data_IF_597516623047
#
_entry.id   IF_597516623047
#
_cell.length_a   1.000
_cell.length_b   1.000
_cell.length_c   1.000
_cell.angle_alpha   90.00
_cell.angle_beta   90.00
_cell.angle_gamma   90.00
#
_symmetry.space_group_name_H-M   'P 1'
#
loop_
_entity.id
_entity.type
_entity.pdbx_description
1 polymer ?
#
# COMPACT_ATOMS: atom_id res chain seq x y z
N UNK A 1 -12.80 -7.48 -30.22
CA UNK A 1 -12.56 -7.08 -28.24
C UNK A 1 -12.79 -8.51 -27.68
N UNK A 2 -11.94 -8.96 -26.64
CA UNK A 2 -11.25 -10.25 -26.38
C UNK A 2 -12.02 -10.21 -25.03
N UNK A 3 -12.98 -10.61 -24.70
CA UNK A 3 -13.98 -10.49 -23.23
C UNK A 3 -12.97 -10.86 -22.49
N UNK A 4 -12.88 -12.42 -22.77
CA UNK A 4 -12.92 -13.44 -21.95
C UNK A 4 -10.73 -13.53 -21.74
N UNK A 5 -10.38 -12.39 -21.91
CA UNK A 5 -8.95 -12.49 -21.26
C UNK A 5 -8.72 -12.22 -20.01
N UNK A 6 -8.45 -13.25 -18.97
CA UNK A 6 -7.83 -13.03 -18.14
C UNK A 6 -6.57 -12.71 -17.48
N UNK A 7 -6.32 -12.38 -16.22
CA UNK A 7 -5.23 -11.88 -15.48
C UNK A 7 -4.35 -13.21 -15.52
N UNK A 8 -3.23 -13.37 -14.62
CA UNK A 8 -2.38 -14.99 -14.25
C UNK A 8 -2.93 -15.57 -13.49
N UNK A 9 -3.83 -14.76 -12.26
CA UNK A 9 -5.01 -15.39 -11.08
C UNK A 9 -6.12 -15.82 -11.94
N UNK A 10 -6.90 -15.49 -13.01
CA UNK A 10 -8.02 -15.90 -13.64
C UNK A 10 -9.00 -14.79 -13.95
N UNK A 11 -8.72 -13.56 -13.27
CA UNK A 11 -9.33 -12.86 -13.16
C UNK A 11 -10.38 -12.50 -14.26
N UNK A 12 -10.84 -12.02 -15.09
CA UNK A 12 -11.72 -11.49 -16.71
C UNK A 12 -11.49 -9.95 -16.04
N UNK A 13 -9.85 -9.85 -16.78
CA UNK A 13 -9.99 -8.48 -17.14
C UNK A 13 -11.19 -7.08 -17.43
N UNK A 14 -11.88 -8.09 -18.29
CA UNK A 14 -12.81 -6.76 -18.34
C UNK A 14 -13.79 -6.25 -16.78
N UNK A 15 -13.66 -7.75 -16.40
CA UNK A 15 -14.47 -7.08 -15.24
C UNK A 15 -13.90 -6.18 -14.11
N UNK A 16 -12.44 -6.94 -14.22
CA UNK A 16 -11.27 -6.01 -13.49
C UNK A 16 -11.67 -4.31 -13.13
N UNK A 17 -11.51 -4.12 -14.70
CA UNK A 17 -11.64 -2.88 -15.63
C UNK A 17 -12.91 -2.06 -15.06
N UNK A 18 -13.69 -2.58 -14.95
CA UNK A 18 -15.46 -1.94 -14.48
C UNK A 18 -15.19 -2.06 -13.07
N UNK A 19 -15.07 -2.86 -12.25
CA UNK A 19 -14.55 -3.00 -11.14
C UNK A 19 -13.11 -1.63 -10.18
N UNK A 20 -12.67 -1.37 -11.18
CA UNK A 20 -11.53 -0.63 -10.95
C UNK A 20 -12.44 1.23 -11.14
N UNK A 21 -13.01 0.96 -12.35
CA UNK A 21 -13.67 2.68 -12.90
C UNK A 21 -14.83 3.07 -11.74
N UNK A 22 -15.94 1.71 -11.19
CA UNK A 22 -16.72 2.28 -10.39
C UNK A 22 -16.04 2.71 -9.18
N UNK A 23 -15.19 1.48 -8.46
CA UNK A 23 -14.50 1.82 -7.09
C UNK A 23 -13.83 3.01 -7.23
N UNK A 24 -13.15 4.04 -8.42
CA UNK A 24 -12.45 4.91 -8.41
C UNK A 24 -13.02 6.21 -8.60
N UNK A 25 -14.04 6.06 -9.51
CA UNK A 25 -15.34 7.27 -9.17
C UNK A 25 -15.91 7.25 -8.02
N UNK A 26 -15.88 6.33 -7.60
CA UNK A 26 -16.91 6.78 -5.93
C UNK A 26 -16.07 6.73 -4.88
N UNK A 27 -14.48 6.76 -5.28
CA UNK A 27 -13.65 7.10 -3.81
C UNK A 27 -12.62 8.52 -4.05
N UNK A 28 -12.42 8.84 -5.77
CA UNK A 28 -12.04 9.83 -6.23
C UNK A 28 -12.38 11.34 -5.31
N UNK A 29 -13.94 11.50 -4.49
CA UNK A 29 -14.19 12.38 -3.66
C UNK A 29 -13.66 12.69 -2.42
N UNK A 30 -13.08 11.56 -2.05
CA UNK A 30 -12.14 11.10 -0.81
C UNK A 30 -10.88 11.64 -0.45
N UNK A 31 -10.43 11.93 -2.09
CA UNK A 31 -8.86 12.01 -1.71
C UNK A 31 -8.78 13.77 -2.42
N UNK A 32 -10.39 13.85 -3.14
CA UNK A 32 -10.42 15.38 -3.70
C UNK A 32 -11.64 15.91 -3.36
N UNK A 33 -11.97 16.33 -2.54
CA UNK A 33 -13.65 16.94 -2.30
C UNK A 33 -13.55 16.92 -0.39
N UNK A 34 -13.93 15.22 0.14
CA UNK A 34 -13.76 15.66 1.78
C UNK A 34 -12.48 15.52 2.56
N UNK A 35 -11.30 15.26 1.65
CA UNK A 35 -10.06 15.67 2.20
C UNK A 35 -8.92 16.17 0.57
N UNK A 36 -8.11 16.80 1.17
CA UNK A 36 -7.19 16.67 -0.04
C UNK A 36 -5.79 16.00 -0.04
N UNK A 37 -5.29 15.25 -1.06
CA UNK A 37 -4.26 14.50 -0.92
C UNK A 37 -3.08 15.27 -1.97
N UNK A 38 -1.98 15.76 -1.06
CA UNK A 38 -0.81 16.32 -1.82
C UNK A 38 -0.13 15.09 -2.06
N UNK A 39 0.29 15.44 -3.28
CA UNK A 39 0.90 14.37 -4.02
C UNK A 39 2.46 15.10 -4.35
N UNK A 40 3.90 13.95 -4.23
CA UNK A 40 4.93 14.39 -4.36
C UNK A 40 5.52 13.29 -5.18
N UNK A 41 6.47 13.56 -6.39
CA UNK A 41 7.24 12.79 -6.33
C UNK A 41 6.92 11.26 -7.48
N UNK A 42 5.40 11.80 -7.82
CA UNK A 42 4.74 10.86 -9.00
C UNK A 42 5.29 10.61 -10.77
N UNK A 43 6.06 11.65 -10.83
CA UNK A 43 6.78 11.92 -11.79
C UNK A 43 7.64 9.91 -12.01
N UNK A 44 8.27 10.06 -10.93
CA UNK A 44 9.06 8.25 -10.78
C UNK A 44 8.17 7.26 -11.67
N UNK A 45 6.85 7.48 -11.32
CA UNK A 45 5.76 6.00 -11.72
C UNK A 45 5.90 6.17 -13.08
N UNK A 46 6.03 7.12 -13.77
CA UNK A 46 5.96 7.19 -15.32
C UNK A 46 6.92 6.37 -16.28
N UNK A 47 7.81 6.62 -15.65
CA UNK A 47 9.13 6.22 -16.30
C UNK A 47 9.60 4.71 -15.56
N UNK A 48 8.84 3.79 -14.88
CA UNK A 48 8.87 2.66 -14.47
C UNK A 48 8.72 1.82 -15.12
N UNK A 49 9.14 0.81 -15.19
CA UNK A 49 8.90 -0.67 -16.39
C UNK A 49 7.50 -0.98 -16.17
N UNK A 50 6.71 -1.77 -16.93
CA UNK A 50 5.91 -2.28 -17.09
C UNK A 50 5.08 -3.08 -16.00
N UNK A 51 6.30 -3.99 -15.53
CA UNK A 51 6.58 -5.31 -14.69
C UNK A 51 7.40 -5.14 -13.71
N UNK A 52 7.41 -6.41 -12.47
CA UNK A 52 8.89 -6.20 -11.89
C UNK A 52 9.24 -5.07 -11.00
N UNK A 53 7.90 -4.71 -10.36
CA UNK A 53 8.06 -3.39 -9.62
C UNK A 53 7.32 -3.13 -8.33
N UNK A 54 8.03 -3.56 -7.09
CA UNK A 54 7.85 -3.32 -5.58
C UNK A 54 7.42 -2.10 -5.06
N UNK A 55 6.24 -1.81 -5.19
CA UNK A 55 6.18 -0.36 -4.28
C UNK A 55 5.93 -0.73 -2.77
N UNK A 56 6.72 -0.50 -2.07
CA UNK A 56 6.87 0.17 -0.38
C UNK A 56 6.38 1.04 0.17
N UNK A 57 5.40 0.55 1.14
CA UNK A 57 4.79 1.44 2.28
C UNK A 57 4.53 1.48 3.57
N UNK A 58 3.98 2.39 4.32
CA UNK A 58 3.87 2.35 5.65
C UNK A 58 2.14 1.82 5.10
N UNK A 59 1.97 1.84 6.36
CA UNK A 59 0.40 1.20 6.43
C UNK A 59 -0.76 2.17 7.51
N UNK A 60 -1.12 2.41 6.84
CA UNK A 60 -2.32 3.24 7.69
C UNK A 60 -4.13 3.16 7.34
N UNK A 61 -4.43 2.48 6.64
CA UNK A 61 -5.85 2.03 6.33
C UNK A 61 -5.87 0.68 5.82
N UNK A 62 -6.87 -0.54 6.33
CA UNK A 62 -6.66 -1.38 5.25
C UNK A 62 -6.64 -1.14 3.50
N UNK A 63 -7.73 -0.05 2.91
CA UNK A 63 -8.18 -0.28 1.90
C UNK A 63 -7.72 0.88 1.31
N UNK A 64 -8.00 2.27 2.08
CA UNK A 64 -7.80 3.54 1.66
C UNK A 64 -6.40 4.21 0.78
N UNK A 65 -5.67 3.16 1.59
CA UNK A 65 -4.28 2.95 1.23
C UNK A 65 -3.59 3.29 -0.35
N UNK A 66 -4.23 2.01 -0.30
CA UNK A 66 -4.09 1.12 -2.10
C UNK A 66 -5.09 1.72 -2.74
N UNK A 67 -6.30 2.34 -2.38
CA UNK A 67 -7.17 2.86 -3.26
C UNK A 67 -6.40 4.17 -3.64
N UNK A 68 -5.87 5.27 -2.79
CA UNK A 68 -4.84 6.53 -3.42
C UNK A 68 -4.00 5.72 -4.36
N UNK A 69 -3.17 4.91 -3.86
CA UNK A 69 -1.73 4.85 -5.00
C UNK A 69 -2.53 4.13 -6.08
N UNK A 70 -3.46 3.60 -6.64
CA UNK A 70 -4.17 3.02 -7.54
C UNK A 70 -4.58 4.17 -8.59
N UNK A 71 -5.07 5.12 -7.68
CA UNK A 71 -5.60 6.87 -8.29
C UNK A 71 -4.38 7.69 -8.80
N UNK A 72 -3.17 7.94 -7.98
CA UNK A 72 -2.05 8.45 -8.46
C UNK A 72 -1.20 7.66 -9.18
N UNK A 73 -1.17 6.43 -9.44
CA UNK A 73 -0.50 5.59 -10.33
C UNK A 73 -0.93 5.88 -11.60
N UNK A 74 -2.41 5.63 -11.71
CA UNK A 74 -2.87 6.17 -12.83
C UNK A 74 -3.22 7.14 -13.45
N UNK A 75 -2.97 8.15 -12.34
CA UNK A 75 -3.04 9.81 -12.98
C UNK A 75 -1.60 10.06 -13.31
N UNK A 76 -0.57 10.09 -12.85
CA UNK A 76 0.86 9.77 -13.14
C UNK A 76 0.86 8.74 -14.78
N UNK A 77 0.70 7.88 -14.92
CA UNK A 77 0.56 6.98 -16.57
C UNK A 77 0.06 8.36 -17.36
N UNK A 78 -0.88 8.85 -17.27
CA UNK A 78 -1.69 9.67 -18.06
C UNK A 78 -0.82 11.24 -18.11
N UNK A 79 0.09 11.04 -17.62
CA UNK A 79 0.81 12.64 -17.54
C UNK A 79 0.23 13.79 -16.67
N UNK A 80 -0.05 13.36 -15.54
CA UNK A 80 -0.58 13.94 -14.47
C UNK A 80 0.05 13.80 -13.11
N UNK A 81 1.17 14.42 -13.20
CA UNK A 81 2.12 14.73 -12.03
C UNK A 81 1.56 15.62 -10.78
N UNK A 82 1.98 14.70 -9.91
CA UNK A 82 1.58 14.97 -8.50
C UNK A 82 -0.06 16.04 -8.21
N UNK A 83 -0.71 15.06 -9.55
CA UNK A 83 -2.25 15.60 -9.34
C UNK A 83 -3.42 14.33 -9.69
N UNK A 84 -4.05 13.96 -8.70
CA UNK A 84 -5.42 13.40 -9.07
C UNK A 84 -6.56 14.49 -9.69
N UNK A 85 -6.66 15.26 -9.94
CA UNK A 85 -7.63 16.60 -10.75
C UNK A 85 -8.43 15.89 -11.88
N UNK A 86 -9.19 15.76 -12.05
CA UNK A 86 -9.93 15.41 -13.11
C UNK A 86 -9.64 13.62 -13.78
N UNK A 87 -11.03 13.24 -13.36
CA UNK A 87 -10.63 11.85 -12.73
C UNK A 87 -10.45 10.93 -14.36
N UNK A 88 -10.62 11.36 -15.59
CA UNK A 88 -10.49 10.81 -16.81
C UNK A 88 -9.90 10.01 -16.68
N UNK A 89 -8.34 9.79 -15.99
CA UNK A 89 -7.52 8.67 -15.91
C UNK A 89 -7.84 7.20 -15.88
N UNK A 90 -8.92 7.12 -15.12
CA UNK A 90 -9.97 6.13 -14.66
C UNK A 90 -10.41 5.43 -15.83
N UNK A 91 -10.14 5.79 -16.83
CA UNK A 91 -11.59 5.10 -17.96
C UNK A 91 -10.26 4.15 -18.97
N UNK A 92 -8.93 4.44 -17.96
CA UNK A 92 -8.19 3.06 -19.16
C UNK A 92 -7.43 2.90 -17.76
N UNK A 93 -7.68 2.44 -16.82
CA UNK A 93 -6.63 1.82 -15.85
C UNK A 93 -5.34 0.61 -16.40
N UNK A 94 -4.10 1.38 -15.86
CA UNK A 94 -3.52 0.12 -15.51
C UNK A 94 -4.06 -1.04 -14.54
N UNK A 95 -4.22 -2.61 -15.30
CA UNK A 95 -4.89 -3.84 -15.05
C UNK A 95 -4.30 -4.06 -13.95
N UNK A 96 -2.89 -4.38 -14.63
CA UNK A 96 -1.53 -5.22 -13.83
C UNK A 96 -1.11 -4.45 -12.25
N UNK A 97 -2.40 -3.84 -11.77
CA UNK A 97 -1.60 -3.58 -10.58
C UNK A 97 -2.10 -4.52 -9.44
N UNK A 98 -1.44 -4.91 -8.62
CA UNK A 98 -1.77 -5.88 -7.24
C UNK A 98 -1.31 -5.37 -6.44
N UNK A 99 -1.68 -5.88 -5.14
CA UNK A 99 -1.24 -6.01 -3.46
C UNK A 99 -1.52 -6.69 -2.76
N UNK A 100 -0.33 -7.25 -2.18
CA UNK A 100 -0.16 -7.55 -0.95
C UNK A 100 -1.03 -8.27 0.08
N UNK A 101 -2.24 -8.59 0.33
CA UNK A 101 -2.96 -8.43 1.63
C UNK A 101 -3.43 -10.21 2.45
N UNK A 102 -3.69 -10.09 3.40
CA UNK A 102 -4.27 -10.95 4.50
C UNK A 102 -5.73 -11.68 3.58
N UNK A 103 -5.11 -13.08 3.63
CA UNK A 103 -6.48 -13.69 3.40
C UNK A 103 -7.84 -13.40 3.89
N UNK A 104 -7.75 -13.83 5.94
CA UNK A 104 -8.87 -13.47 5.88
C UNK A 104 -9.52 -12.18 6.08
N UNK A 105 -8.30 -10.94 5.77
CA UNK A 105 -9.19 -9.44 5.44
C UNK A 105 -9.83 -9.56 4.14
N UNK A 106 -9.61 -10.49 3.25
CA UNK A 106 -10.30 -10.20 1.69
C UNK A 106 -11.40 -11.18 1.80
N UNK A 107 -11.41 -12.09 2.42
CA UNK A 107 -12.82 -12.85 2.98
C UNK A 107 -13.42 -12.11 4.27
N UNK A 108 -13.42 -10.83 4.65
CA UNK A 108 -14.25 -10.57 5.85
C UNK A 108 -16.10 -9.98 5.09
N UNK A 109 -15.86 -10.02 4.25
CA UNK A 109 -17.56 -9.49 3.57
C UNK A 109 -17.33 -9.37 1.74
N UNK A 110 -18.34 -8.56 1.76
CA UNK A 110 -18.88 -8.58 0.17
C UNK A 110 -17.81 -7.30 -0.62
N UNK A 111 -17.54 -6.64 0.09
CA UNK A 111 -16.64 -4.75 -0.12
C UNK A 111 -15.26 -5.61 -0.22
N UNK A 112 -14.81 -6.18 0.86
CA UNK A 112 -13.57 -6.88 0.68
C UNK A 112 -13.35 -7.79 -0.77
N UNK A 113 -13.98 -8.60 -0.52
CA UNK A 113 -14.18 -9.39 -2.21
C UNK A 113 -13.77 -8.82 -3.36
N UNK A 114 -14.71 -7.75 -3.39
CA UNK A 114 -15.17 -7.12 -4.88
C UNK A 114 -13.48 -6.11 -5.02
N UNK A 115 -13.06 -6.04 -3.53
CA UNK A 115 -11.59 -5.34 -3.15
C UNK A 115 -10.37 -6.27 -4.17
N UNK A 116 -10.75 -7.58 -3.50
CA UNK A 116 -9.68 -8.56 -3.59
C UNK A 116 -10.07 -8.97 -5.62
N UNK A 117 -11.09 -8.56 -6.13
CA UNK A 117 -11.10 -8.91 -7.49
C UNK A 117 -10.28 -7.63 -8.06
N UNK A 118 -10.03 -6.42 -7.79
CA UNK A 118 -9.56 -5.44 -8.01
C UNK A 118 -7.62 -5.74 -8.15
N UNK A 119 -7.19 -6.98 -7.57
CA UNK A 119 -6.01 -6.65 -7.54
C UNK A 119 -5.10 -7.53 -6.42
N UNK A 120 -5.67 -7.87 -5.40
CA UNK A 120 -5.28 -9.04 -4.39
C UNK A 120 -4.48 -9.94 -4.83
N UNK A 121 -3.17 -9.83 -4.43
CA UNK A 121 -1.87 -11.43 -3.46
C UNK A 121 -2.76 -11.73 -2.19
N UNK A 122 -3.48 -12.58 -2.28
CA UNK A 122 -4.10 -13.28 -0.48
C UNK A 122 -2.67 -14.02 -0.30
N UNK A 123 -2.14 -13.91 0.50
CA UNK A 123 -1.52 -14.33 1.57
C UNK A 123 -1.87 -14.62 2.93
N UNK A 124 -1.49 -15.96 3.18
CA UNK A 124 -1.82 -16.45 4.84
C UNK A 124 -0.63 -15.55 5.68
N UNK A 125 -1.54 -15.17 6.88
CA UNK A 125 -0.39 -14.56 8.10
C UNK A 125 0.53 -15.86 8.62
N UNK A 126 1.59 -15.64 8.93
CA UNK A 126 2.33 -17.09 9.42
C UNK A 126 2.40 -16.02 11.20
N UNK A 127 2.15 -14.79 11.40
CA UNK A 127 2.25 -14.14 13.27
C UNK A 127 1.06 -14.29 13.30
N UNK A 128 -0.03 -14.21 12.95
CA UNK A 128 -1.53 -13.94 13.32
C UNK A 128 -2.62 -14.30 12.47
N UNK A 129 -3.78 -15.44 13.09
CA UNK A 129 -4.81 -15.67 12.64
C UNK A 129 -6.12 -15.59 13.87
N UNK A 130 -7.04 -14.98 12.94
CA UNK A 130 -8.51 -14.67 13.73
C UNK A 130 -7.98 -13.46 15.30
N UNK A 131 -6.95 -13.05 15.12
CA UNK A 131 -6.53 -12.29 16.34
C UNK A 131 -5.32 -13.07 17.05
N UNK A 132 -5.51 -14.13 16.94
CA UNK A 132 -4.37 -14.84 18.22
C UNK A 132 -3.26 -15.33 17.21
N UNK A 133 -2.40 -15.01 18.03
CA UNK A 133 -0.72 -15.17 17.87
C UNK A 133 -1.06 -16.97 16.86
N UNK A 134 0.13 -16.62 15.92
CA UNK A 134 0.14 -18.08 15.30
C UNK A 134 1.42 -17.74 15.24
N UNK A 135 2.30 -19.35 14.96
CA UNK A 135 3.25 -19.38 14.27
C UNK A 135 3.67 -20.49 13.10
N UNK A 136 3.33 -20.17 11.87
CA UNK A 136 2.98 -20.47 10.75
C UNK A 136 4.21 -20.37 9.59
N UNK A 137 4.86 -21.83 9.40
CA UNK A 137 5.49 -21.55 8.33
C UNK A 137 5.30 -20.91 6.88
N UNK A 138 5.90 -20.22 6.56
CA UNK A 138 5.44 -19.35 5.10
C UNK A 138 4.99 -20.49 4.31
N UNK A 139 3.56 -19.79 3.61
CA UNK A 139 3.75 -21.18 2.00
C UNK A 139 4.48 -20.43 0.92
N UNK A 140 4.92 -22.04 0.58
CA UNK A 140 5.60 -21.70 -1.02
C UNK A 140 4.87 -20.83 -1.65
N UNK A 141 3.22 -21.66 -2.00
CA UNK A 141 2.51 -20.75 -3.09
C UNK A 141 1.76 -19.89 -2.95
N UNK A 142 2.42 -18.88 -1.85
CA UNK A 142 1.77 -17.55 -1.28
C UNK A 142 3.36 -16.63 -2.20
N UNK A 143 4.64 -16.89 -1.87
CA UNK A 143 5.44 -16.48 -2.02
C UNK A 143 5.45 -16.74 -3.84
N UNK A 144 5.26 -17.84 -4.22
CA UNK A 144 5.11 -18.02 -5.75
C UNK A 144 4.05 -16.97 -6.55
N UNK A 145 2.86 -16.63 -6.12
CA UNK A 145 2.39 -15.96 -6.38
C UNK A 145 2.38 -14.62 -6.32
N UNK A 146 2.98 -13.95 -5.39
CA UNK A 146 3.88 -12.56 -5.48
C UNK A 146 4.77 -12.43 -6.68
N UNK A 147 5.70 -13.72 -7.18
CA UNK A 147 6.32 -13.48 -8.03
C UNK A 147 5.59 -13.65 -9.71
N UNK A 148 4.42 -14.20 -9.80
CA UNK A 148 3.61 -14.29 -10.67
C UNK A 148 2.94 -12.54 -10.63
N UNK A 149 2.86 -12.42 -9.66
CA UNK A 149 2.46 -10.61 -9.72
C UNK A 149 3.36 -9.84 -10.12
N UNK A 150 4.60 -9.99 -9.74
CA UNK A 150 5.76 -8.78 -10.49
C UNK A 150 6.34 -9.29 -11.58
N UNK A 151 6.13 -10.32 -12.02
CA UNK A 151 6.48 -11.02 -13.31
C UNK A 151 5.23 -10.51 -14.28
N UNK A 152 3.83 -9.97 -13.80
CA UNK A 152 2.93 -9.38 -14.87
C UNK A 152 3.29 -7.92 -15.13
N UNK A 153 2.93 -7.38 -13.65
CA UNK A 153 2.96 -6.03 -13.31
C UNK A 153 3.85 -5.84 -12.05
N UNK A 154 3.14 -4.59 -11.44
CA UNK A 154 3.41 -3.95 -10.35
C UNK A 154 2.73 -4.19 -8.94
N UNK A 155 3.72 -4.28 -7.96
CA UNK A 155 2.77 -4.89 -6.62
C UNK A 155 3.05 -3.73 -5.37
N UNK A 156 2.07 -4.12 -4.91
CA UNK A 156 2.18 -3.10 -3.91
C UNK A 156 2.04 -3.64 -2.46
N UNK A 157 3.17 -3.88 -1.35
CA UNK A 157 3.32 -4.25 -0.07
C UNK A 157 3.47 -3.46 0.92
N UNK A 158 2.89 -3.82 2.24
CA UNK A 158 3.25 -2.94 3.61
C UNK A 158 4.13 -3.76 4.07
N UNK A 159 5.63 -3.49 3.98
CA UNK A 159 6.44 -4.35 4.49
C UNK A 159 6.30 -4.83 6.11
N UNK A 160 5.56 -3.89 7.11
CA UNK A 160 5.58 -4.12 8.57
C UNK A 160 4.35 -5.35 9.02
N UNK A 161 3.44 -5.01 7.93
CA UNK A 161 1.92 -6.30 7.79
C UNK A 161 1.39 -5.44 8.45
N UNK A 162 1.09 -4.92 9.48
CA UNK A 162 0.23 -3.85 10.32
C UNK A 162 -0.09 -2.35 10.25
N UNK A 163 -1.25 -2.38 10.64
CA UNK A 163 -0.97 -0.81 10.76
C UNK A 163 -0.83 0.00 11.49
N UNK A 164 -0.47 -0.70 12.49
CA UNK A 164 0.44 0.10 13.37
C UNK A 164 2.05 0.29 13.31
N UNK A 165 2.37 2.24 13.41
CA UNK A 165 3.28 2.30 12.93
C UNK A 165 4.39 1.78 13.84
N UNK A 166 5.84 2.43 13.64
CA UNK A 166 7.26 1.84 13.86
C UNK A 166 7.40 0.17 14.46
N UNK A 167 6.47 -0.54 13.86
CA UNK A 167 6.58 -2.16 14.26
C UNK A 167 7.54 -2.39 12.96
N UNK A 168 8.49 -3.41 13.12
CA UNK A 168 9.72 -4.14 12.20
C UNK A 168 8.81 -4.33 11.30
N UNK A 169 9.75 -3.97 10.17
CA UNK A 169 9.95 -4.69 8.76
C UNK A 169 9.40 -6.36 8.68
N UNK A 170 9.44 -6.83 8.03
CA UNK A 170 9.01 -8.73 7.99
C UNK A 170 10.47 -8.90 7.39
N UNK A 171 10.64 -10.11 7.82
CA UNK A 171 12.15 -10.70 6.84
C UNK A 171 11.27 -11.42 5.78
N UNK A 172 9.93 -11.57 5.55
CA UNK A 172 9.48 -11.81 3.83
C UNK A 172 9.64 -10.87 2.72
N UNK A 173 10.04 -9.61 3.27
CA UNK A 173 9.78 -8.42 2.17
C UNK A 173 11.19 -8.67 1.92
N UNK A 174 12.38 -8.56 2.63
CA UNK A 174 13.34 -8.65 2.25
C UNK A 174 13.21 -10.22 1.18
N UNK A 175 13.00 -11.36 2.23
CA UNK A 175 13.09 -12.32 0.93
C UNK A 175 12.35 -12.19 -0.21
N UNK A 176 11.71 -11.44 -0.42
CA UNK A 176 10.89 -11.47 -1.81
C UNK A 176 11.87 -10.59 -3.01
N UNK A 177 12.32 -9.55 -2.10
CA UNK A 177 13.45 -8.57 -2.88
C UNK A 177 14.54 -9.12 -3.39
N UNK A 178 15.18 -10.09 -2.58
CA UNK A 178 16.38 -10.94 -3.32
C UNK A 178 15.86 -11.82 -3.90
N UNK A 179 14.76 -12.51 -3.95
CA UNK A 179 14.55 -13.98 -4.84
C UNK A 179 13.83 -13.26 -6.08
N UNK A 180 13.21 -11.90 -6.06
CA UNK A 180 12.52 -11.37 -7.52
C UNK A 180 13.22 -10.57 -8.18
N UNK A 181 14.69 -9.94 -7.54
CA UNK A 181 15.25 -8.96 -7.89
C UNK A 181 14.23 -7.32 -8.34
N UNK A 182 13.24 -7.08 -8.13
CA UNK A 182 12.36 -5.92 -8.39
C UNK A 182 13.02 -4.72 -8.01
N UNK A 183 12.31 -3.39 -9.10
CA UNK A 183 12.44 -2.17 -8.88
C UNK A 183 12.06 -1.74 -7.36
N UNK A 184 12.57 -1.65 -6.54
CA UNK A 184 11.83 -0.86 -5.50
C UNK A 184 11.46 -0.14 -4.51
N UNK A 185 10.21 0.64 -5.14
CA UNK A 185 9.53 2.06 -4.70
C UNK A 185 9.31 2.26 -3.26
N UNK A 186 9.59 3.33 -2.85
CA UNK A 186 9.43 3.49 -0.88
C UNK A 186 8.32 4.79 -1.78
N UNK A 187 7.24 4.59 -1.19
CA UNK A 187 6.22 5.43 -0.61
C UNK A 187 6.11 5.63 0.85
N UNK A 188 5.59 7.00 1.01
CA UNK A 188 5.53 7.19 2.36
C UNK A 188 4.05 7.88 2.41
N UNK A 189 3.33 7.92 3.16
CA UNK A 189 1.56 8.04 3.22
C UNK A 189 1.72 9.06 4.62
N UNK A 190 0.67 9.89 4.82
CA UNK A 190 0.13 9.97 6.17
C UNK A 190 -1.11 10.95 5.82
N UNK A 191 -1.87 11.59 7.17
CA UNK A 191 -3.32 11.85 7.18
C UNK A 191 -4.62 10.82 6.93
N UNK A 192 -4.42 9.18 6.47
CA UNK A 192 -5.19 8.59 6.11
C UNK A 192 -5.63 8.11 7.56
N UNK A 193 -5.34 8.04 8.37
CA UNK A 193 -5.60 7.39 9.70
C UNK A 193 -6.37 8.15 10.48
N UNK A 194 -6.34 9.65 10.20
CA UNK A 194 -7.00 10.65 10.58
C UNK A 194 -8.36 10.93 9.85
N UNK A 195 -7.93 10.66 8.57
CA UNK A 195 -9.31 10.66 7.74
C UNK A 195 -10.29 9.73 7.96
N UNK A 196 -10.13 8.53 8.00
CA UNK A 196 -10.58 6.84 7.85
C UNK A 196 -10.67 6.65 9.37
N UNK A 197 -11.67 5.58 8.94
CA UNK A 197 -11.52 4.20 10.02
C UNK A 197 -10.44 3.42 9.58
N UNK A 198 -10.32 2.15 10.84
CA UNK A 198 -9.06 1.50 10.35
C UNK A 198 -9.36 0.70 9.10
N UNK A 199 -10.40 0.27 8.85
CA UNK A 199 -11.08 -0.77 7.28
C UNK A 199 -10.16 0.67 6.30
N UNK A 200 -10.38 1.61 5.87
CA UNK A 200 -9.86 2.72 5.35
C UNK A 200 -11.33 3.03 4.30
N UNK A 201 -12.80 2.25 4.91
CA UNK A 201 -13.79 2.09 3.98
C UNK A 201 -14.97 3.58 4.55
N UNK A 202 -15.20 4.13 5.85
CA UNK A 202 -15.90 4.97 6.07
C UNK A 202 -14.86 6.71 6.74
N UNK A 203 -15.58 7.90 5.76
CA UNK A 203 -14.81 8.86 6.08
C UNK A 203 -15.19 9.12 7.57
N UNK A 204 -13.91 9.21 8.35
CA UNK A 204 -14.32 9.53 9.89
C UNK A 204 -14.23 11.06 9.72
N UNK A 205 -13.15 11.74 9.03
CA UNK A 205 -13.13 13.12 9.11
C UNK A 205 -13.06 13.66 8.46
N UNK A 206 -13.58 15.08 7.98
CA UNK A 206 -13.04 15.55 6.62
C UNK A 206 -12.18 16.82 6.58
N UNK A 207 -11.72 17.42 5.49
CA UNK A 207 -10.72 18.26 5.27
C UNK A 207 -9.59 18.29 6.23
N UNK A 208 -9.25 17.00 6.08
CA UNK A 208 -7.83 16.40 6.31
C UNK A 208 -6.94 16.58 5.11
N UNK A 209 -6.04 16.84 5.10
CA UNK A 209 -4.52 16.86 4.52
C UNK A 209 -4.12 15.62 4.54
N UNK A 210 -4.14 14.31 3.53
CA UNK A 210 -3.42 13.46 3.03
C UNK A 210 -2.15 13.49 2.45
N UNK A 211 -1.44 13.34 2.30
CA UNK A 211 0.35 12.73 1.76
C UNK A 211 0.35 11.81 1.63
N UNK A 212 0.85 12.03 0.10
CA UNK A 212 1.78 10.67 -0.86
C UNK A 212 2.78 11.37 -1.12
N UNK A 213 3.98 10.57 -0.65
CA UNK A 213 5.70 11.16 -1.46
C UNK A 213 6.06 9.79 -1.74
N UNK A 214 6.56 9.57 -3.07
CA UNK A 214 6.93 8.73 -4.08
C UNK A 214 8.13 8.59 -4.13
N UNK A 215 8.78 8.02 -3.51
CA UNK A 215 10.94 8.36 -3.19
C UNK A 215 11.42 7.52 -4.72
N UNK A 216 12.55 8.09 -4.59
CA UNK A 216 13.67 7.49 -5.89
C UNK A 216 13.50 5.65 -5.51
N UNK A 217 13.92 5.02 -6.53
CA UNK A 217 14.04 3.36 -6.11
C UNK A 217 14.94 3.15 -5.38
N UNK A 218 15.01 2.19 -4.26
CA UNK A 218 15.97 2.03 -3.37
C UNK A 218 17.36 1.24 -4.21
N UNK A 219 18.19 1.83 -4.21
CA UNK A 219 19.54 0.93 -4.53
C UNK A 219 19.93 0.01 -3.59
N UNK A 220 19.74 -1.52 -4.41
CA UNK A 220 19.31 -2.78 -3.24
C UNK A 220 20.79 -3.44 -4.15
N UNK A 221 22.01 -3.33 -3.15
CA UNK A 221 23.10 -4.56 -4.02
C UNK A 221 22.32 -6.20 -3.78
N UNK A 222 21.87 -6.86 -4.95
CA UNK A 222 21.07 -7.72 -4.20
C UNK A 222 22.22 -9.33 -4.31
N UNK A 223 23.11 -9.24 -4.53
CA UNK A 223 24.19 -10.45 -4.19
C UNK A 223 24.93 -9.91 -2.77
N UNK A 224 25.27 -8.82 -2.38
CA UNK A 224 25.71 -8.46 -0.95
C UNK A 224 25.47 -8.27 -0.27
N UNK A 225 23.99 -7.31 -0.45
CA UNK A 225 23.20 -6.90 0.93
C UNK A 225 22.33 -7.96 1.36
N UNK A 226 22.41 -8.39 2.73
CA UNK A 226 22.29 -9.26 4.11
C UNK A 226 20.94 -8.50 4.04
N UNK A 227 20.01 -9.95 4.08
CA UNK A 227 18.42 -9.85 4.89
C UNK A 227 18.14 -8.48 5.74
N UNK A 228 19.28 -8.44 6.52
CA UNK A 228 19.20 -7.37 7.91
C UNK A 228 19.47 -6.10 7.57
N UNK A 229 20.67 -5.88 6.38
CA UNK A 229 20.37 -4.07 5.52
C UNK A 229 18.96 -4.07 4.53
N UNK A 230 18.60 -4.88 3.85
CA UNK A 230 17.68 -5.06 2.96
C UNK A 230 16.06 -4.35 3.88
N UNK A 231 16.44 -5.07 4.83
CA UNK A 231 15.05 -4.69 5.95
C UNK A 231 15.48 -3.26 6.91
N UNK A 232 16.67 -2.52 7.03
CA UNK A 232 16.67 -1.59 7.56
C UNK A 232 16.69 -0.22 6.28
N UNK A 233 17.45 -0.74 4.85
CA UNK A 233 16.93 0.48 3.81
C UNK A 233 15.33 0.45 3.63
N UNK A 234 15.07 -0.79 3.64
CA UNK A 234 13.38 -0.41 3.52
C UNK A 234 12.30 0.07 4.69
N UNK A 235 12.61 -0.15 6.09
CA UNK A 235 12.57 0.39 6.91
C UNK A 235 12.43 2.32 7.21
N UNK A 236 13.99 2.47 7.04
CA UNK A 236 14.30 3.86 6.98
C UNK A 236 13.75 4.43 5.39
N UNK A 237 13.58 3.79 4.40
CA UNK A 237 12.99 4.22 3.05
C UNK A 237 11.52 4.90 3.57
N UNK A 238 10.49 4.12 4.03
CA UNK A 238 9.11 4.04 4.57
C UNK A 238 9.13 4.78 5.43
N UNK A 239 10.14 5.84 6.15
CA UNK A 239 9.94 6.15 7.16
C UNK A 239 9.14 5.42 8.81
N UNK A 240 9.41 4.64 8.81
CA UNK A 240 9.10 3.45 9.71
C UNK A 240 10.68 2.98 10.73
N UNK A 241 11.38 3.93 10.53
CA UNK A 241 12.43 4.09 11.76
C UNK A 241 12.45 4.37 12.73
N UNK A 242 13.12 4.09 13.77
CA UNK A 242 13.11 4.57 15.26
C UNK A 242 13.88 6.07 14.59
N UNK A 243 14.53 6.18 14.04
CA UNK A 243 15.04 7.69 13.70
C UNK A 243 14.00 8.79 13.78
N UNK A 244 12.67 8.70 12.64
CA UNK A 244 11.50 9.02 12.34
C UNK A 244 10.38 9.51 13.86
N UNK A 245 10.74 8.96 15.01
CA UNK A 245 10.22 9.06 15.99
C UNK A 245 10.13 10.19 16.56
N UNK A 246 8.86 11.13 16.91
CA UNK A 246 9.39 12.64 16.61
C UNK A 246 8.92 12.42 18.52
N UNK A 247 9.72 12.58 19.53
CA UNK A 247 9.42 13.23 21.20
C UNK A 247 8.92 14.63 20.89
N UNK A 248 7.35 14.48 21.16
CA UNK A 248 7.00 15.66 21.74
C UNK A 248 7.16 16.46 23.06
N UNK A 249 7.90 17.55 23.44
CA UNK A 249 7.64 17.16 24.98
C UNK A 249 6.27 17.17 25.69
N UNK A 250 5.99 17.65 26.86
CA UNK A 250 4.91 17.20 27.47
C UNK A 250 3.80 18.67 27.40
N UNK A 251 4.85 19.55 27.53
CA UNK A 251 4.50 20.74 27.75
C UNK A 251 4.07 21.56 25.99
N UNK A 252 4.45 20.85 25.32
CA UNK A 252 3.40 21.32 23.94
C UNK A 252 2.56 20.13 23.97
N UNK A 253 2.11 19.09 24.33
CA UNK A 253 0.91 18.29 24.40
C UNK A 253 -0.57 19.40 25.01
N UNK A 254 -0.15 20.03 26.36
CA UNK A 254 -1.72 20.55 25.84
C UNK A 254 -2.24 21.36 25.22
N UNK A 255 -1.10 21.92 23.96
CA UNK A 255 -1.46 23.55 23.23
C UNK A 255 -1.86 22.35 22.04
N UNK A 256 -1.57 21.73 21.56
CA UNK A 256 -1.54 20.86 19.97
C UNK A 256 -2.88 19.66 20.35
N UNK A 257 -3.54 19.72 19.62
CA UNK A 257 -4.60 19.00 19.24
C UNK A 257 -4.13 18.04 18.65
N UNK A 258 -4.35 16.55 19.50
CA UNK A 258 -4.20 15.00 19.55
C UNK A 258 -3.98 14.72 17.74
N UNK A 259 -3.63 15.55 16.89
CA UNK A 259 -3.59 14.98 15.21
C UNK A 259 -2.00 14.65 14.93
N UNK A 260 -0.92 14.56 15.60
CA UNK A 260 -0.02 13.64 15.27
C UNK A 260 0.74 13.07 16.02
N UNK A 261 0.25 12.29 16.95
CA UNK A 261 1.04 11.53 18.08
C UNK A 261 0.34 10.41 18.63
N UNK A 262 1.12 9.33 17.43
CA UNK A 262 0.71 7.79 17.84
C UNK A 262 2.03 7.17 19.02
N UNK A 263 1.45 8.10 20.11
CA UNK A 263 2.17 7.31 21.77
C UNK A 263 1.80 5.84 21.64
N UNK A 264 2.51 5.07 21.88
CA UNK A 264 2.30 3.52 22.48
C UNK A 264 1.66 4.10 23.63
N UNK A 265 0.29 3.96 23.72
CA UNK A 265 -0.60 4.02 24.85
C UNK A 265 -0.41 2.47 25.51
N UNK A 266 0.46 2.15 26.22
CA UNK A 266 0.48 1.14 27.07
C UNK A 266 -0.54 1.69 28.03
N UNK A 267 -1.64 0.90 27.64
CA UNK A 267 -2.48 0.84 28.82
C UNK A 267 -1.98 -0.27 30.04
N UNK A 268 -1.38 0.11 31.12
CA UNK A 268 -1.74 -0.52 32.35
C UNK A 268 -2.47 -0.51 32.76
N UNK A 269 -3.41 -2.38 33.03
CA UNK A 269 -3.82 -2.82 33.77
C UNK A 269 -4.03 -4.21 32.99
#
# INVERSE_FOLDING_TARGET
MQIFKTNPFGHLLFIKKWIIRILGVYSHRRYRGFNELKIEGSEIIRDLPHNNVLFISNHQTYFADVVAMFHVFNASLKGRLDSIKNIGYIWNPKLNIYFIAAKETMNAGLIPKILAYAGSVSIERTWRSNGEDVNRKVKFSDISNIGVALNDGWVITFPQGTTTPFKPVRKGTAFLIKKYKPIVVPIVIDGFRRAYDKKGLRVKKKNILQTMTIKKPLDIDFENDSTDDIISKVGFSIEQDKSFLKVIPQTELTTVSYTHLTLPTKRIV
#
